data_IF_606078264513
#
_entry.id   IF_606078264513
#
_cell.length_a   1.000
_cell.length_b   1.000
_cell.length_c   1.000
_cell.angle_alpha   90.00
_cell.angle_beta   90.00
_cell.angle_gamma   90.00
#
_symmetry.space_group_name_H-M   'P 1'
#
loop_
_entity.id
_entity.type
_entity.pdbx_description
1 polymer ?
#
# COMPACT_ATOMS: atom_id res chain seq x y z
N UNK A 1 -13.07 1.89 4.88
CA UNK A 1 -12.08 2.04 3.50
C UNK A 1 -11.30 0.97 4.18
N UNK A 2 -10.70 0.51 3.35
CA UNK A 2 -9.59 -1.28 3.49
C UNK A 2 -8.49 -0.80 3.16
N UNK A 3 -7.34 -0.06 2.80
CA UNK A 3 -6.03 0.01 3.17
C UNK A 3 -6.09 1.82 3.59
N UNK A 4 -6.83 2.52 3.40
CA UNK A 4 -6.06 3.86 3.20
C UNK A 4 -6.40 4.35 5.26
N UNK A 5 -5.05 5.15 5.23
CA UNK A 5 -4.84 5.25 7.13
C UNK A 5 -4.93 3.95 7.96
N UNK A 6 -4.44 2.90 7.35
CA UNK A 6 -4.34 1.77 8.00
C UNK A 6 -3.17 1.23 8.08
N UNK A 7 -1.85 2.07 7.68
CA UNK A 7 -0.82 1.54 7.68
C UNK A 7 -0.25 0.78 8.56
N UNK A 8 0.74 -0.09 8.87
CA UNK A 8 0.73 -1.24 9.99
C UNK A 8 -0.03 -1.39 10.55
N UNK A 9 -1.70 -1.47 9.80
CA UNK A 9 -2.20 -2.61 10.35
C UNK A 9 -2.40 -3.94 9.63
N UNK A 10 -2.91 -4.79 9.96
CA UNK A 10 -3.61 -6.13 8.71
C UNK A 10 -4.25 -6.05 7.95
N UNK A 11 -3.90 -6.46 6.57
CA UNK A 11 -5.00 -6.16 5.34
C UNK A 11 -6.22 -7.23 6.23
N UNK A 12 -7.48 -6.53 5.42
CA UNK A 12 -8.68 -6.90 5.57
C UNK A 12 -9.35 -8.45 4.63
N UNK A 13 -8.12 -8.62 3.78
CA UNK A 13 -8.30 -9.66 3.12
C UNK A 13 -6.97 -10.89 3.27
N UNK A 14 -5.79 -10.46 3.28
CA UNK A 14 -4.71 -11.52 3.69
C UNK A 14 -4.26 -11.29 4.95
N UNK A 15 -4.71 -10.32 5.79
CA UNK A 15 -4.17 -10.28 7.07
C UNK A 15 -2.67 -10.24 7.12
N UNK A 16 -1.95 -9.49 5.94
CA UNK A 16 -0.78 -8.91 5.39
C UNK A 16 -0.81 -7.59 6.08
N UNK A 17 0.59 -6.85 6.50
CA UNK A 17 0.89 -5.58 6.91
C UNK A 17 0.64 -4.58 5.91
N UNK A 18 -0.51 -4.03 6.15
CA UNK A 18 -0.30 -2.73 4.91
C UNK A 18 0.49 -1.21 5.18
N UNK A 19 0.81 -1.03 3.96
CA UNK A 19 1.69 -0.08 3.88
C UNK A 19 2.05 1.09 3.64
N UNK A 20 2.75 2.14 3.67
CA UNK A 20 2.48 3.62 3.17
C UNK A 20 3.52 4.26 2.54
N UNK A 21 4.10 4.86 1.65
CA UNK A 21 4.89 5.60 1.46
C UNK A 21 4.22 6.56 0.62
N UNK A 22 5.41 8.67 0.71
CA UNK A 22 4.78 9.28 0.05
C UNK A 22 5.42 9.30 -0.97
N UNK A 23 4.89 9.67 -2.02
CA UNK A 23 5.57 9.76 -3.21
C UNK A 23 5.77 11.16 -4.40
N UNK A 24 6.72 11.48 -5.07
CA UNK A 24 7.14 12.71 -6.11
C UNK A 24 7.85 13.34 -4.98
N UNK A 25 7.25 15.02 -5.27
CA UNK A 25 8.16 15.93 -4.34
C UNK A 25 6.58 16.55 -4.11
N UNK A 26 5.62 16.12 -3.86
CA UNK A 26 4.24 16.44 -3.75
C UNK A 26 3.85 16.03 -2.50
N UNK A 27 4.63 14.83 -2.02
CA UNK A 27 5.15 13.61 -0.61
C UNK A 27 3.18 13.12 -0.86
N UNK A 28 2.16 12.92 -1.51
CA UNK A 28 1.22 12.00 -1.80
C UNK A 28 1.23 10.77 -1.64
N UNK A 29 0.41 10.82 -0.62
CA UNK A 29 0.18 9.38 0.60
C UNK A 29 -0.25 8.22 -0.10
N UNK A 30 0.26 7.33 -0.50
CA UNK A 30 0.04 5.49 -1.20
C UNK A 30 -0.24 5.02 -0.10
N UNK A 31 -1.17 4.08 0.20
CA UNK A 31 -1.60 3.06 0.86
C UNK A 31 -1.59 1.71 0.38
N UNK A 32 -0.67 0.51 0.38
CA UNK A 32 -1.50 -0.66 -0.31
C UNK A 32 -0.96 -1.76 0.80
N UNK A 33 -1.31 -3.02 0.26
CA UNK A 33 -1.16 -4.24 0.78
C UNK A 33 0.19 -5.04 -0.27
N UNK A 34 1.17 -5.36 0.73
CA UNK A 34 2.09 -5.60 -0.87
C UNK A 34 1.61 -7.04 -1.43
N UNK A 35 1.08 -8.15 -0.77
CA UNK A 35 0.38 -9.11 -0.77
C UNK A 35 -0.55 -9.12 -2.05
N UNK A 36 -1.74 -8.40 -1.50
CA UNK A 36 -2.98 -8.06 -2.23
C UNK A 36 -2.69 -7.50 -3.60
N UNK A 37 -1.82 -6.03 -3.42
CA UNK A 37 -1.21 -4.90 -4.42
C UNK A 37 0.27 -5.25 -4.44
N UNK A 38 0.66 -6.14 -5.07
CA UNK A 38 2.14 -6.25 -5.30
C UNK A 38 3.06 -5.10 -6.53
N UNK A 39 3.82 -4.44 -6.47
CA UNK A 39 4.55 -3.86 -7.16
C UNK A 39 4.34 -3.74 -9.01
N UNK A 40 3.91 -3.20 -9.23
CA UNK A 40 3.37 -3.43 -10.64
C UNK A 40 4.54 -3.24 -11.20
N UNK A 41 5.05 -4.32 -11.86
CA UNK A 41 7.09 -3.68 -13.03
C UNK A 41 6.51 -3.68 -14.01
N UNK A 42 5.86 -2.92 -14.17
CA UNK A 42 6.14 -2.36 -15.98
C UNK A 42 6.88 -2.57 -16.53
N UNK A 43 6.87 -4.11 -17.40
CA UNK A 43 8.40 -4.17 -18.06
C UNK A 43 8.10 -2.95 -19.58
N UNK A 44 9.55 -2.22 -19.83
CA UNK A 44 9.57 -1.13 -20.73
C UNK A 44 9.62 -1.83 -22.17
#
# INVERSE_FOLDING_TARGET
MWVYNRSGEKCLVCGDTIRMQRQGDLGRSTYWCPTCQPPQTTPA
#
